data_IF_374043147287
#
_entry.id   IF_374043147287
#
_cell.length_a   1.000
_cell.length_b   1.000
_cell.length_c   1.000
_cell.angle_alpha   90.00
_cell.angle_beta   90.00
_cell.angle_gamma   90.00
#
_symmetry.space_group_name_H-M   'P 1'
#
loop_
_entity.id
_entity.type
_entity.pdbx_description
1 polymer ?
#
# COMPACT_ATOMS: atom_id res chain seq x y z
N UNK A 1 8.00 19.01 -12.82
CA UNK A 1 8.68 17.86 -11.76
C UNK A 1 7.18 16.51 -11.54
N UNK A 2 7.44 15.25 -11.90
CA UNK A 2 6.51 14.19 -11.53
C UNK A 2 5.93 14.06 -10.64
N UNK A 3 4.41 14.00 -10.57
CA UNK A 3 3.80 13.56 -9.24
C UNK A 3 4.33 12.59 -8.54
N UNK A 4 4.46 11.98 -7.34
CA UNK A 4 4.50 11.01 -6.37
C UNK A 4 3.20 10.66 -6.66
N UNK A 5 3.52 9.35 -7.14
CA UNK A 5 2.23 8.35 -7.40
C UNK A 5 1.34 8.09 -5.96
N UNK A 6 1.96 8.52 -4.35
CA UNK A 6 1.57 8.47 -3.29
C UNK A 6 2.08 9.75 -2.50
N UNK A 7 1.13 9.72 -1.62
CA UNK A 7 1.48 10.68 -0.45
C UNK A 7 1.48 10.15 0.95
N UNK A 8 2.38 10.19 2.08
CA UNK A 8 2.16 9.94 3.69
C UNK A 8 1.35 10.42 4.08
N UNK A 9 0.46 10.10 5.06
CA UNK A 9 0.04 11.28 6.25
C UNK A 9 -0.31 10.71 7.22
N UNK A 10 -0.70 11.07 8.65
CA UNK A 10 -0.62 11.02 9.56
C UNK A 10 -0.67 9.70 10.21
N UNK A 11 -0.65 8.73 11.37
CA UNK A 11 -1.39 7.90 11.71
C UNK A 11 -1.12 6.77 10.55
N UNK A 12 -0.08 6.14 10.24
CA UNK A 12 0.35 5.35 9.44
C UNK A 12 -0.40 5.20 8.07
N UNK A 13 -0.79 6.22 7.33
CA UNK A 13 -1.94 6.56 6.40
C UNK A 13 -0.98 7.00 5.21
N UNK A 14 -1.64 5.73 4.18
CA UNK A 14 -0.36 6.10 2.46
C UNK A 14 -1.98 6.17 2.16
N UNK A 15 -1.29 7.73 0.93
CA UNK A 15 -2.84 7.95 0.15
C UNK A 15 -2.46 8.10 -1.61
N UNK A 16 -3.20 6.69 -2.22
CA UNK A 16 -3.10 6.62 -3.54
C UNK A 16 -3.60 7.96 -4.91
N UNK A 17 -2.68 8.15 -5.25
CA UNK A 17 -2.66 9.46 -6.02
C UNK A 17 -2.78 9.77 -7.22
N UNK A 18 -2.28 8.18 -8.57
CA UNK A 18 -1.91 8.26 -9.44
C UNK A 18 -2.81 7.01 -10.46
N UNK A 19 -3.31 6.50 -10.72
CA UNK A 19 -4.09 5.67 -11.33
C UNK A 19 -3.50 5.12 -12.92
N UNK A 20 -2.39 5.54 -12.83
CA UNK A 20 -1.11 5.00 -14.09
C UNK A 20 -0.69 3.62 -13.19
N UNK A 21 -0.16 3.47 -12.02
CA UNK A 21 0.87 3.06 -10.94
C UNK A 21 -0.14 2.18 -9.94
N UNK A 22 0.20 0.91 -9.85
CA UNK A 22 -0.11 0.76 -8.53
C UNK A 22 0.94 0.63 -7.94
N UNK A 23 0.46 0.77 -6.16
CA UNK A 23 1.48 0.31 -5.45
C UNK A 23 1.71 -1.00 -4.81
N UNK A 24 2.72 -1.10 -4.35
CA UNK A 24 3.53 -2.57 -4.04
C UNK A 24 3.88 -2.14 -2.59
N UNK A 25 2.86 -2.22 -1.45
CA UNK A 25 3.24 -1.67 -0.31
C UNK A 25 3.97 -3.12 0.22
N UNK A 26 5.22 -2.67 0.81
CA UNK A 26 6.06 -3.88 1.47
C UNK A 26 6.51 -3.40 3.18
N UNK A 27 6.15 -4.52 4.24
CA UNK A 27 6.57 -4.00 5.41
C UNK A 27 7.68 -4.87 5.90
N UNK A 28 8.45 -5.16 5.57
CA UNK A 28 9.69 -5.96 6.12
C UNK A 28 9.66 -6.90 5.25
N UNK A 29 10.43 -7.78 6.21
CA UNK A 29 10.50 -9.44 5.16
C UNK A 29 9.58 -10.44 5.71
N UNK A 30 9.01 -10.40 6.50
CA UNK A 30 7.81 -11.62 7.05
C UNK A 30 6.61 -11.46 6.75
N UNK A 31 5.97 -9.79 6.51
CA UNK A 31 4.65 -9.85 6.16
C UNK A 31 4.40 -9.88 4.23
N UNK A 32 3.26 -10.19 4.26
CA UNK A 32 2.80 -10.52 3.05
C UNK A 32 2.68 -8.65 2.24
N UNK A 33 3.19 -8.88 1.43
CA UNK A 33 3.26 -7.13 0.66
C UNK A 33 1.80 -7.05 -0.02
N UNK A 34 1.17 -6.03 -0.02
CA UNK A 34 -0.17 -5.12 -0.31
C UNK A 34 -0.08 -4.45 -1.92
N UNK A 35 -0.85 -5.21 -2.79
CA UNK A 35 -1.16 -4.45 -3.67
C UNK A 35 -2.19 -3.42 -3.75
N UNK A 36 -2.27 -1.99 -3.99
CA UNK A 36 -2.71 -1.31 -3.96
C UNK A 36 -3.10 -0.75 -5.95
N UNK A 37 -4.66 -1.04 -6.21
CA UNK A 37 -5.06 -0.35 -6.97
C UNK A 37 -5.78 0.85 -7.27
N UNK A 38 -6.26 1.32 -8.05
CA UNK A 38 -6.98 2.26 -8.05
C UNK A 38 -8.70 1.58 -8.21
N UNK A 39 -8.65 0.16 -8.07
CA UNK A 39 -10.13 -0.55 -7.81
C UNK A 39 -10.02 -0.77 -6.30
N UNK A 40 -9.05 -1.12 -5.42
CA UNK A 40 -9.12 -1.56 -4.16
C UNK A 40 -7.72 -2.28 -3.88
N UNK A 41 -7.65 -3.00 -3.06
CA UNK A 41 -6.67 -3.49 -2.31
C UNK A 41 -6.66 -5.05 -1.94
N UNK A 42 -5.51 -5.50 -2.34
CA UNK A 42 -5.58 -7.02 -1.95
C UNK A 42 -4.09 -7.38 -1.47
N UNK A 43 -4.14 -8.68 -0.71
CA UNK A 43 -2.55 -9.17 -0.69
C UNK A 43 -2.02 -9.62 -1.86
N UNK A 44 -0.82 -9.20 -2.39
CA UNK A 44 0.00 -9.45 -3.66
C UNK A 44 0.69 -11.19 -3.52
N UNK A 45 0.45 -11.99 -4.23
CA UNK A 45 1.15 -12.97 -4.29
C UNK A 45 1.79 -13.67 -5.55
N UNK A 46 2.11 -12.57 -6.00
CA UNK A 46 3.07 -12.55 -7.19
C UNK A 46 4.73 -12.31 -6.98
N UNK A 47 5.38 -12.40 -7.91
CA UNK A 47 7.08 -12.13 -7.62
C UNK A 47 6.77 -10.74 -7.13
N UNK A 48 7.98 -10.65 -5.33
CA UNK A 48 8.23 -9.20 -5.52
C UNK A 48 9.36 -8.75 -6.27
N UNK A 49 9.39 -7.60 -6.66
CA UNK A 49 10.46 -7.03 -7.78
C UNK A 49 11.50 -6.78 -7.12
N UNK A 50 13.02 -7.23 -7.10
CA UNK A 50 13.99 -6.61 -6.65
C UNK A 50 14.18 -5.05 -6.24
N UNK A 51 14.04 -4.42 -6.95
CA UNK A 51 14.16 -2.99 -7.22
C UNK A 51 12.99 -2.38 -8.05
N UNK A 52 13.22 -0.98 -7.31
CA UNK A 52 12.06 0.12 -7.98
C UNK A 52 12.20 0.13 -9.66
N UNK A 53 13.40 -0.51 -10.57
CA UNK A 53 13.49 -0.46 -11.75
C UNK A 53 12.40 -1.65 -12.17
N UNK A 54 12.65 -2.51 -11.63
CA UNK A 54 11.73 -3.66 -12.16
C UNK A 54 10.46 -3.70 -11.80
N UNK A 55 10.10 -2.86 -10.77
CA UNK A 55 8.93 -2.22 -9.88
C UNK A 55 8.15 -1.92 -11.32
N UNK A 56 8.31 -0.37 -12.05
CA UNK A 56 8.56 0.12 -12.59
C UNK A 56 7.91 -0.47 -14.25
N UNK A 57 8.98 -1.43 -14.97
CA UNK A 57 8.37 -2.63 -15.69
C UNK A 57 7.36 -3.38 -15.76
N UNK A 58 6.81 -3.16 -14.37
CA UNK A 58 5.45 -3.76 -14.27
C UNK A 58 3.93 -2.78 -13.77
N UNK A 59 4.52 -1.38 -14.25
CA UNK A 59 3.50 -0.76 -13.81
C UNK A 59 3.13 -0.67 -12.19
N UNK A 60 4.38 -0.46 -11.49
CA UNK A 60 4.33 -0.99 -10.07
C UNK A 60 5.37 0.72 -9.77
N UNK A 61 4.75 1.16 -8.33
CA UNK A 61 5.89 1.64 -7.33
C UNK A 61 6.10 0.73 -6.44
N UNK A 62 7.18 0.88 -5.52
CA UNK A 62 7.58 -0.13 -4.70
C UNK A 62 7.21 0.94 -3.77
N UNK A 63 6.56 0.50 -2.76
CA UNK A 63 6.13 1.70 -1.43
C UNK A 63 6.77 0.70 0.20
N UNK A 64 7.84 1.14 0.42
CA UNK A 64 8.70 0.27 1.94
C UNK A 64 8.71 1.52 2.25
N UNK A 65 7.42 0.58 3.50
CA UNK A 65 7.24 1.38 5.00
C UNK A 65 8.25 1.55 6.15
N UNK A 66 9.41 0.45 6.01
CA UNK A 66 10.52 0.91 6.64
C UNK A 66 11.29 1.62 6.30
N UNK A 67 11.06 2.34 5.14
CA UNK A 67 11.87 3.07 4.76
C UNK A 67 11.93 4.86 5.45
N UNK A 68 12.88 5.66 5.64
CA UNK A 68 12.08 6.84 6.52
C UNK A 68 11.55 8.20 5.42
N UNK A 69 11.50 7.83 4.34
CA UNK A 69 10.62 8.14 3.19
C UNK A 69 9.39 7.68 3.24
N UNK A 70 8.97 6.95 3.99
CA UNK A 70 7.68 6.57 4.20
C UNK A 70 7.55 6.57 5.78
N UNK A 71 7.42 6.09 6.38
CA UNK A 71 7.56 5.64 7.89
C UNK A 71 8.71 5.75 8.82
N UNK A 72 9.52 4.60 8.16
CA UNK A 72 10.88 4.23 8.95
C UNK A 72 11.24 2.78 9.89
N UNK A 73 9.41 2.55 10.17
CA UNK A 73 9.50 1.08 10.99
C UNK A 73 8.55 0.67 10.14
N UNK A 74 8.30 -1.14 10.53
CA UNK A 74 7.32 -1.74 10.44
C UNK A 74 6.22 -1.54 11.27
N UNK A 75 4.73 -1.86 10.39
CA UNK A 75 3.56 -1.38 10.77
C UNK A 75 2.66 -2.50 11.34
N UNK A 76 2.03 -2.90 12.66
CA UNK A 76 1.10 -3.57 13.16
C UNK A 76 -0.13 -3.15 11.94
N UNK A 77 -0.17 -1.89 12.01
CA UNK A 77 -1.42 -1.28 11.38
C UNK A 77 -1.31 -0.10 10.83
N UNK A 78 -1.55 -0.37 9.44
CA UNK A 78 -1.75 0.54 8.43
C UNK A 78 -2.42 1.11 7.23
N UNK A 79 -3.08 2.43 6.91
CA UNK A 79 -4.19 2.18 6.49
C UNK A 79 -3.91 3.12 5.32
N UNK A 80 -4.71 2.40 4.25
CA UNK A 80 -4.37 3.06 2.90
C UNK A 80 -5.96 3.13 2.10
N UNK A 81 -5.75 4.54 2.05
CA UNK A 81 -6.47 5.47 0.93
C UNK A 81 -6.64 5.20 -0.45
N UNK A 82 -7.76 4.83 -1.21
CA UNK A 82 -7.55 4.39 -2.45
C UNK A 82 -7.74 5.38 -3.51
N UNK A 83 -7.70 5.39 -4.75
CA UNK A 83 -8.92 6.70 -5.63
C UNK A 83 -9.95 6.16 -6.08
N UNK A 84 -10.89 5.08 -5.56
CA UNK A 84 -12.36 4.75 -5.45
C UNK A 84 -12.80 5.41 -4.26
N UNK A 85 -12.18 6.04 -3.51
CA UNK A 85 -12.91 7.23 -1.98
C UNK A 85 -12.44 6.12 -1.03
N UNK A 86 -12.35 4.57 -1.19
CA UNK A 86 -12.50 3.92 -0.01
C UNK A 86 -11.18 4.11 0.62
N UNK A 87 -10.84 4.10 2.03
CA UNK A 87 -9.97 3.67 2.97
C UNK A 87 -10.23 2.50 2.97
N UNK A 88 -8.69 1.55 3.60
CA UNK A 88 -8.77 -0.18 4.01
C UNK A 88 -7.93 0.51 5.60
N UNK A 89 -8.18 -0.41 6.13
CA UNK A 89 -7.51 -0.78 7.51
C UNK A 89 -6.59 -2.38 6.88
N UNK A 90 -5.42 -2.18 7.17
CA UNK A 90 -4.48 -3.47 6.89
C UNK A 90 -4.20 -3.37 8.45
N UNK A 91 -4.06 -4.99 9.04
CA UNK A 91 -3.91 -5.39 10.39
C UNK A 91 -2.65 -6.52 10.14
N UNK A 92 -1.65 -6.08 9.88
CA UNK A 92 -0.53 -7.14 10.25
C UNK A 92 -0.52 -8.32 11.12
N UNK A 93 -1.01 -7.58 12.45
CA UNK A 93 -1.47 -9.15 13.23
C UNK A 93 -2.29 -10.06 12.94
N UNK A 94 -3.19 -9.94 11.89
CA UNK A 94 -4.19 -10.49 11.12
C UNK A 94 -4.39 -11.42 10.11
N UNK A 95 -2.92 -11.30 9.63
CA UNK A 95 -2.46 -12.23 8.64
C UNK A 95 -3.26 -13.51 8.61
N UNK A 96 -3.97 -14.18 6.80
CA UNK A 96 -4.36 -15.11 6.96
C UNK A 96 -5.61 -14.93 7.48
N UNK A 97 -6.42 -14.07 7.77
CA UNK A 97 -7.69 -13.71 8.36
C UNK A 97 -8.76 -13.33 7.54
N UNK A 98 -10.26 -13.11 7.44
CA UNK A 98 -11.03 -12.29 6.82
C UNK A 98 -10.69 -10.87 7.42
N UNK A 99 -10.08 -10.38 8.69
CA UNK A 99 -9.97 -9.65 9.26
C UNK A 99 -8.28 -8.89 8.85
N UNK A 100 -7.54 -9.18 8.01
CA UNK A 100 -6.42 -8.74 7.82
C UNK A 100 -6.72 -7.42 6.78
N UNK A 101 -7.62 -7.43 5.67
CA UNK A 101 -7.89 -6.40 4.79
C UNK A 101 -9.30 -5.99 5.63
N UNK A 102 -10.00 -4.60 5.51
CA UNK A 102 -10.94 -3.75 6.10
C UNK A 102 -11.35 -2.97 5.42
N UNK A 103 -12.14 -2.75 4.79
CA UNK A 103 -12.70 -1.34 4.76
C UNK A 103 -12.86 -1.00 6.25
N UNK A 104 -12.49 0.79 5.96
CA UNK A 104 -12.02 1.51 7.26
C UNK A 104 -13.43 2.27 7.15
N UNK A 105 -13.17 3.36 6.42
CA UNK A 105 -14.03 4.08 5.65
C UNK A 105 -14.40 3.93 4.09
N UNK A 106 -15.50 4.04 4.15
CA UNK A 106 -16.36 4.22 2.20
C UNK A 106 -16.60 5.87 2.53
N UNK A 107 -15.84 7.05 1.84
CA UNK A 107 -16.26 8.20 1.73
C UNK A 107 -17.05 8.06 0.58
N UNK A 108 -19.08 8.15 0.97
CA UNK A 108 -19.79 8.63 -0.11
C UNK A 108 -20.11 9.53 -0.71
N UNK A 109 -19.09 10.65 -1.49
CA UNK A 109 -19.64 11.66 -2.15
C UNK A 109 -19.21 11.64 -3.34
#
# INVERSE_FOLDING_TARGET
MTEKPFITSGRNTIIHKIRKLDLLVINGDEHPPIIVTYKGIKQYEGKVPENKREAKMMDMEMVDVTTSEVFGDEKTLLFIQTLNGKEYKIDYSKTGTSMFIKIHQDSFF
#
